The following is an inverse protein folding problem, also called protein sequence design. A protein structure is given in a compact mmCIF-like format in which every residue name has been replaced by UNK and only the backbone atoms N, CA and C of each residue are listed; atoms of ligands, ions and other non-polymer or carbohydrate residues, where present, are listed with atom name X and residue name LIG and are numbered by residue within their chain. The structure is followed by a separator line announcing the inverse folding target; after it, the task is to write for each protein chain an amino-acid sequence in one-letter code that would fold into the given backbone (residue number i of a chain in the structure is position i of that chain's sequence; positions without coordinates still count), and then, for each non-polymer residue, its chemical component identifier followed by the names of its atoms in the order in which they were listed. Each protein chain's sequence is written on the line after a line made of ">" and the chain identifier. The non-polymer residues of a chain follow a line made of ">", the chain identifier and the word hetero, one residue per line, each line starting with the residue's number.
data_IF_092862131838
#
_entry.id   IF_092862131838
#
_cell.length_a   1.000
_cell.length_b   1.000
_cell.length_c   1.000
_cell.angle_alpha   90.00
_cell.angle_beta   90.00
_cell.angle_gamma   90.00
#
_symmetry.space_group_name_H-M   'P 1'
#
loop_
_entity.id
_entity.type
_entity.pdbx_description
1 polymer ?
#
# COMPACT_ATOMS: atom_id res chain seq x y z
N UNK A 1 -17.48 24.20 15.62
CA UNK A 1 -17.54 23.00 14.59
C UNK A 1 -16.32 22.67 14.86
N UNK A 2 -15.99 21.30 14.74
CA UNK A 2 -14.90 20.50 15.05
C UNK A 2 -14.44 20.96 13.68
N UNK A 3 -12.70 21.14 13.34
CA UNK A 3 -12.57 21.33 12.41
C UNK A 3 -12.12 20.12 11.32
N UNK A 4 -12.66 20.00 10.44
CA UNK A 4 -12.65 18.86 9.54
C UNK A 4 -11.01 18.55 8.86
N UNK A 5 -10.45 17.86 9.02
CA UNK A 5 -9.21 17.33 8.49
C UNK A 5 -9.64 17.53 7.24
N UNK A 6 -8.49 18.24 6.67
CA UNK A 6 -8.42 18.10 5.20
C UNK A 6 -7.17 17.93 4.71
N UNK A 7 -7.46 16.76 3.36
CA UNK A 7 -6.08 16.44 2.52
C UNK A 7 -5.73 17.34 1.70
N UNK A 8 -4.99 17.59 1.29
CA UNK A 8 -4.40 18.57 0.29
C UNK A 8 -3.62 17.31 -1.37
N UNK A 9 -3.38 17.84 -2.25
CA UNK A 9 -2.91 17.03 -3.36
C UNK A 9 -1.34 17.67 -3.37
N UNK A 10 -0.79 16.49 -3.49
CA UNK A 10 0.88 16.86 -3.54
C UNK A 10 1.02 16.95 -5.61
N UNK A 11 1.37 17.76 -5.68
CA UNK A 11 1.91 18.15 -6.91
C UNK A 11 4.08 18.15 -6.65
N UNK A 12 4.39 16.80 -6.69
CA UNK A 12 5.82 16.55 -6.14
C UNK A 12 5.73 17.36 -4.31
N UNK A 13 6.96 18.15 -4.70
CA UNK A 13 7.52 19.14 -3.20
C UNK A 13 5.84 20.12 -3.44
N UNK A 14 4.85 20.31 -4.01
CA UNK A 14 3.91 21.26 -3.60
C UNK A 14 2.36 20.74 -3.16
N UNK A 15 1.88 21.85 -1.99
CA UNK A 15 0.80 21.35 -1.75
C UNK A 15 -0.07 22.18 -2.36
N UNK A 16 -1.31 21.72 -3.18
CA UNK A 16 -2.35 22.22 -3.53
C UNK A 16 -3.42 21.86 -2.96
N UNK A 17 -5.01 22.63 -2.53
CA UNK A 17 -6.20 22.35 -2.51
C UNK A 17 -6.99 22.81 -3.78
N UNK A 18 -8.55 22.40 -3.29
CA UNK A 18 -9.52 22.64 -4.23
C UNK A 18 -10.41 23.46 -3.21
N UNK A 19 -11.09 23.98 -3.89
CA UNK A 19 -12.50 24.47 -3.82
C UNK A 19 -13.71 23.30 -3.64
N UNK A 20 -13.84 21.97 -4.84
CA UNK A 20 -14.12 21.16 -4.72
C UNK A 20 -13.70 20.02 -3.76
N UNK A 21 -14.51 19.42 -2.47
CA UNK A 21 -14.28 18.72 -1.70
C UNK A 21 -14.85 17.41 -1.97
N UNK A 22 -14.29 16.01 -1.71
CA UNK A 22 -15.23 15.26 -1.38
C UNK A 22 -15.10 14.72 0.32
N UNK A 23 -16.17 14.49 0.81
CA UNK A 23 -16.05 14.55 2.40
C UNK A 23 -15.85 12.57 2.40
N UNK A 24 -15.01 12.28 3.55
CA UNK A 24 -14.97 11.13 4.44
C UNK A 24 -16.10 11.03 5.49
N UNK A 25 -17.28 10.24 5.30
CA UNK A 25 -17.52 9.43 6.34
C UNK A 25 -17.26 8.25 7.62
N UNK A 26 -17.24 8.44 8.58
CA UNK A 26 -16.55 7.13 8.99
C UNK A 26 -17.63 5.70 9.05
N UNK A 27 -17.39 4.72 8.66
CA UNK A 27 -18.37 3.70 8.11
C UNK A 27 -19.15 3.12 9.69
N UNK A 28 -18.89 3.66 10.78
CA UNK A 28 -19.24 3.52 11.98
C UNK A 28 -20.41 4.00 12.64
N UNK A 29 -20.39 5.53 12.36
CA UNK A 29 -21.62 6.58 13.07
C UNK A 29 -21.82 7.48 11.74
N UNK A 30 -21.26 6.89 10.73
CA UNK A 30 -21.70 8.19 9.22
C UNK A 30 -21.10 10.04 9.65
N UNK A 31 -20.18 10.53 10.88
CA UNK A 31 -19.97 11.09 10.98
C UNK A 31 -19.00 11.92 9.85
N UNK A 32 -19.05 12.50 9.61
CA UNK A 32 -17.55 13.68 8.37
C UNK A 32 -16.75 13.52 9.39
N UNK A 33 -15.48 12.98 8.84
CA UNK A 33 -14.27 12.99 9.88
C UNK A 33 -12.63 13.18 8.94
N UNK A 34 -13.03 13.36 7.52
CA UNK A 34 -11.92 13.93 6.47
C UNK A 34 -12.63 14.61 5.54
N UNK A 35 -11.34 15.21 4.14
CA UNK A 35 -11.88 15.66 3.13
C UNK A 35 -10.72 15.34 2.48
N UNK A 36 -10.74 15.33 0.65
CA UNK A 36 -10.00 15.40 0.36
C UNK A 36 -10.70 16.08 -1.32
N UNK A 37 -9.39 17.08 -1.96
CA UNK A 37 -9.78 17.43 -3.11
C UNK A 37 -10.31 16.82 -3.73
N UNK A 38 -11.24 16.71 -4.95
CA UNK A 38 -11.52 16.34 -6.50
C UNK A 38 -10.69 16.27 -7.47
N UNK A 39 -9.98 15.38 -7.65
CA UNK A 39 -8.83 15.92 -8.95
C UNK A 39 -9.64 15.15 -10.47
N UNK A 40 -9.13 15.54 -11.34
CA UNK A 40 -9.69 15.16 -12.45
C UNK A 40 -8.68 14.47 -13.61
N UNK A 41 -8.96 14.25 -14.70
CA UNK A 41 -7.83 13.90 -16.04
C UNK A 41 -6.23 14.91 -15.65
N UNK A 42 -6.75 15.98 -15.70
CA UNK A 42 -5.89 17.22 -15.81
C UNK A 42 -4.70 16.91 -14.97
N UNK A 43 -5.17 17.55 -13.90
CA UNK A 43 -4.60 16.85 -12.27
C UNK A 43 -3.78 15.75 -12.38
N UNK A 44 -3.99 14.90 -13.06
CA UNK A 44 -3.33 13.31 -13.42
C UNK A 44 -2.58 13.95 -14.17
N UNK A 45 -2.81 14.27 -15.04
CA UNK A 45 -1.47 14.54 -16.25
C UNK A 45 -0.34 15.23 -15.62
N UNK A 46 -1.23 16.25 -14.95
CA UNK A 46 0.15 17.44 -14.05
C UNK A 46 0.94 17.12 -13.45
N UNK A 47 0.34 15.78 -12.58
CA UNK A 47 1.11 15.38 -11.54
C UNK A 47 2.43 13.78 -12.10
N UNK A 48 1.62 13.60 -13.48
CA UNK A 48 2.62 12.41 -14.02
C UNK A 48 3.79 13.32 -14.96
N UNK A 49 3.44 14.80 -15.36
CA UNK A 49 4.25 15.38 -15.60
C UNK A 49 5.27 15.95 -14.87
N UNK A 50 4.80 16.49 -13.79
CA UNK A 50 5.83 16.76 -12.91
C UNK A 50 6.94 15.47 -11.82
N UNK A 51 6.26 13.91 -12.12
CA UNK A 51 7.67 12.82 -11.91
C UNK A 51 7.89 12.72 -12.65
N UNK A 52 7.92 12.94 -14.11
CA UNK A 52 8.85 12.00 -15.41
C UNK A 52 9.66 13.76 -15.35
N UNK A 53 9.51 14.76 -14.95
CA UNK A 53 10.90 15.48 -14.75
C UNK A 53 11.59 15.28 -13.57
N UNK A 54 10.98 14.49 -12.48
CA UNK A 54 11.92 14.23 -11.33
C UNK A 54 12.46 12.99 -11.81
N UNK A 55 12.16 12.50 -12.62
CA UNK A 55 13.02 10.76 -12.57
C UNK A 55 14.93 10.90 -12.78
N UNK A 56 15.30 12.18 -13.59
CA UNK A 56 16.91 11.85 -13.49
C UNK A 56 17.69 12.30 -11.90
N UNK A 57 16.97 13.27 -11.17
CA UNK A 57 17.12 13.74 -9.77
C UNK A 57 17.19 12.32 -9.18
N UNK A 58 15.64 11.59 -9.22
CA UNK A 58 15.52 10.46 -8.57
C UNK A 58 16.78 9.46 -8.64
N UNK A 59 17.00 9.22 -10.35
CA UNK A 59 18.00 7.79 -10.27
C UNK A 59 19.08 8.45 -9.86
N UNK A 60 19.73 9.35 -9.86
CA UNK A 60 21.24 9.76 -9.67
C UNK A 60 21.06 10.07 -8.09
N UNK A 61 20.02 10.36 -7.28
CA UNK A 61 20.32 10.56 -5.98
C UNK A 61 21.12 9.22 -5.24
N UNK A 62 22.03 9.77 -4.77
CA UNK A 62 22.96 8.55 -3.92
C UNK A 62 21.88 7.44 -3.03
N UNK A 63 22.60 6.59 -2.83
CA UNK A 63 21.72 5.23 -2.41
C UNK A 63 21.47 5.43 -0.74
N UNK A 64 22.55 6.00 -0.01
CA UNK A 64 22.69 6.71 1.41
C UNK A 64 21.34 7.62 1.47
N UNK A 65 21.32 8.41 0.50
CA UNK A 65 20.59 9.35 1.05
C UNK A 65 18.94 8.82 0.59
N UNK A 66 18.82 7.83 -0.24
CA UNK A 66 17.38 7.32 -0.43
C UNK A 66 16.98 6.40 0.67
N UNK A 67 18.26 5.71 1.44
CA UNK A 67 18.02 4.97 2.67
C UNK A 67 17.94 5.72 3.91
N UNK A 68 18.74 6.94 4.39
CA UNK A 68 18.58 8.34 5.17
C UNK A 68 16.97 8.64 5.01
N UNK A 69 16.32 8.78 3.63
CA UNK A 69 14.83 9.52 3.40
C UNK A 69 13.92 8.05 4.12
N UNK A 70 14.02 6.90 3.83
CA UNK A 70 13.27 5.63 4.34
C UNK A 70 13.27 6.06 5.80
N UNK A 71 14.70 6.12 6.46
CA UNK A 71 14.49 6.08 7.58
C UNK A 71 13.87 6.93 9.07
N UNK A 72 14.38 8.20 8.22
CA UNK A 72 13.96 9.34 8.78
C UNK A 72 12.05 9.24 8.52
N UNK A 73 11.42 8.73 7.53
CA UNK A 73 10.00 8.44 7.60
C UNK A 73 9.19 7.62 8.40
N UNK A 74 10.13 6.56 8.72
CA UNK A 74 10.01 4.70 9.44
C UNK A 74 10.04 5.89 11.38
N UNK A 75 11.16 7.11 11.39
CA UNK A 75 10.88 7.40 13.13
C UNK A 75 10.15 8.30 12.79
N UNK A 76 9.50 9.61 11.84
CA UNK A 76 8.55 10.32 12.08
C UNK A 76 7.50 9.54 12.05
N UNK A 77 6.70 8.69 11.50
CA UNK A 77 5.62 7.44 12.16
C UNK A 77 5.77 7.01 12.82
N UNK A 78 6.86 6.28 13.57
CA UNK A 78 7.03 5.84 15.23
C UNK A 78 6.40 6.78 15.59
N UNK A 79 6.77 8.44 15.76
CA UNK A 79 6.84 9.47 16.91
C UNK A 79 5.15 9.61 16.41
N UNK A 80 4.11 9.83 15.51
CA UNK A 80 2.72 10.35 15.25
C UNK A 80 2.24 9.13 15.23
N UNK A 81 2.65 7.62 15.74
CA UNK A 81 1.57 6.31 15.78
C UNK A 81 0.35 6.08 15.96
N UNK A 82 -0.18 7.29 17.22
CA UNK A 82 -1.14 7.70 17.97
C UNK A 82 -2.35 8.36 17.00
N UNK A 83 -1.39 8.70 16.43
CA UNK A 83 -2.06 10.18 15.21
C UNK A 83 -2.81 9.33 13.98
N UNK A 84 -1.86 8.39 13.29
CA UNK A 84 -2.12 7.39 12.57
C UNK A 84 -2.99 6.76 13.00
N UNK A 85 -3.37 5.91 14.02
CA UNK A 85 -3.67 4.71 14.77
C UNK A 85 -5.19 5.47 14.44
N UNK A 86 -5.63 6.84 15.01
CA UNK A 86 -6.57 7.16 15.38
C UNK A 86 -7.50 7.93 14.06
N UNK A 87 -6.39 8.10 13.25
CA UNK A 87 -7.57 8.72 11.86
C UNK A 87 -7.63 7.32 10.86
N UNK A 88 -6.81 6.16 11.37
CA UNK A 88 -7.39 5.00 10.26
C UNK A 88 -8.58 4.46 11.41
N UNK A 89 -8.74 4.32 12.20
CA UNK A 89 -9.81 4.14 12.92
C UNK A 89 -10.83 5.52 12.48
N UNK A 90 -10.98 6.05 12.42
CA UNK A 90 -12.17 7.24 11.97
C UNK A 90 -12.25 6.60 10.47
N UNK A 91 -11.94 6.98 9.28
CA UNK A 91 -11.92 6.80 8.03
C UNK A 91 -12.24 5.84 7.60
N UNK A 92 -11.96 4.60 8.46
CA UNK A 92 -12.45 3.10 8.13
C UNK A 92 -12.71 2.14 9.18
N UNK A 93 -13.04 2.80 9.84
CA UNK A 93 -13.67 2.15 11.75
C UNK A 93 -12.90 0.74 11.58
N UNK A 94 -11.61 0.90 11.53
CA UNK A 94 -10.43 -0.43 11.80
C UNK A 94 -10.16 -0.16 13.58
N UNK A 95 -11.24 -1.43 14.10
CA UNK A 95 -10.45 -1.33 15.64
C UNK A 95 -9.11 -0.27 16.29
N UNK A 96 -9.12 0.16 16.92
CA UNK A 96 -7.72 1.01 17.53
C UNK A 96 -6.47 -0.08 17.69
N UNK A 97 -6.79 -1.18 18.21
CA UNK A 97 -6.06 -2.35 18.54
C UNK A 97 -5.15 -2.52 17.45
N UNK A 98 -5.97 -2.84 15.80
CA UNK A 98 -5.73 -3.51 15.09
C UNK A 98 -4.87 -1.92 13.98
N UNK A 99 -5.22 -0.94 14.29
CA UNK A 99 -4.58 0.37 13.80
C UNK A 99 -3.33 0.63 14.06
N UNK A 100 -3.35 0.34 15.38
CA UNK A 100 -1.99 0.26 15.89
C UNK A 100 -1.18 -0.43 15.25
N UNK A 101 -1.55 -1.47 15.17
CA UNK A 101 -0.37 -3.30 14.40
C UNK A 101 -0.11 -2.38 13.15
N UNK A 102 -1.31 -2.31 12.58
CA UNK A 102 -1.10 -1.66 10.97
C UNK A 102 0.29 -0.27 10.97
N UNK A 103 0.08 0.47 11.45
CA UNK A 103 1.24 1.40 11.73
C UNK A 103 2.43 0.27 11.84
N UNK A 104 2.56 -0.28 13.45
CA UNK A 104 3.79 -0.62 13.36
C UNK A 104 4.51 -1.41 12.07
N UNK A 105 3.46 -2.36 11.46
CA UNK A 105 3.84 -2.86 10.25
C UNK A 105 4.48 -2.21 9.17
N UNK A 106 3.42 -0.81 9.43
CA UNK A 106 3.69 -0.04 8.30
C UNK A 106 5.66 0.58 8.16
N UNK A 107 5.85 0.53 9.97
CA UNK A 107 7.41 1.36 9.85
C UNK A 107 8.53 0.08 9.81
N UNK A 108 7.57 -1.05 9.94
CA UNK A 108 8.94 -2.58 9.75
C UNK A 108 9.01 -2.37 8.11
N UNK A 109 7.72 -2.35 7.67
CA UNK A 109 8.16 -2.25 5.60
C UNK A 109 9.09 -1.24 5.38
N UNK A 110 8.92 -0.21 5.96
CA UNK A 110 9.66 0.89 5.63
C UNK A 110 11.24 0.50 5.51
N UNK A 111 11.48 -0.08 6.96
CA UNK A 111 12.75 -0.29 7.53
C UNK A 111 13.47 -1.47 6.47
N UNK A 112 12.52 -2.74 6.38
CA UNK A 112 12.82 -3.61 5.73
C UNK A 112 13.36 -2.95 4.29
N UNK A 113 12.54 -2.21 3.56
CA UNK A 113 12.93 -1.92 2.64
C UNK A 113 13.99 -0.97 1.78
N UNK A 114 14.15 0.12 3.29
CA UNK A 114 15.93 0.35 3.76
C UNK A 114 16.92 -0.50 3.68
N UNK A 115 16.51 -1.62 4.30
CA UNK A 115 17.43 -2.49 4.69
C UNK A 115 17.84 -3.41 2.98
N UNK A 116 17.00 -3.34 2.39
CA UNK A 116 17.09 -4.36 1.28
C UNK A 116 17.72 -3.15 0.03
N UNK A 117 17.67 -2.15 -0.05
CA UNK A 117 18.27 -1.12 -0.93
C UNK A 117 20.00 -1.73 -0.88
N UNK A 118 20.71 -1.88 0.20
CA UNK A 118 21.71 -2.13 -0.04
C UNK A 118 21.76 -3.48 -0.81
N UNK A 119 20.64 -4.34 -0.86
CA UNK A 119 21.43 -5.93 -1.60
C UNK A 119 20.56 -5.45 -3.33
N UNK A 120 20.37 -4.14 -3.72
CA UNK A 120 20.24 -3.82 -4.99
C UNK A 120 21.51 -3.93 -6.21
N UNK A 121 22.32 -4.97 -5.72
CA UNK A 121 23.44 -5.07 -6.87
C UNK A 121 22.88 -5.76 -8.06
N UNK A 122 24.15 -5.28 -8.97
CA UNK A 122 24.38 -6.19 -10.04
C UNK A 122 24.96 -7.87 -10.22
N UNK A 123 25.28 -8.39 -11.51
CA UNK A 123 26.16 -9.92 -11.15
C UNK A 123 27.05 -9.97 -12.85
N UNK A 124 28.05 -10.17 -12.47
CA UNK A 124 29.23 -10.67 -13.70
C UNK A 124 28.62 -12.36 -14.19
N UNK A 125 28.41 -12.06 -15.51
CA UNK A 125 27.98 -13.51 -15.95
C UNK A 125 29.11 -13.78 -16.65
N UNK A 126 29.44 -15.17 -16.73
CA UNK A 126 29.97 -16.19 -17.16
C UNK A 126 29.91 -15.90 -18.44
N UNK A 127 30.83 -15.67 -19.13
CA UNK A 127 30.54 -15.75 -20.69
C UNK A 127 31.34 -16.66 -21.36
N UNK A 128 32.11 -17.27 -21.28
CA UNK A 128 33.66 -18.58 -21.17
C UNK A 128 32.93 -19.81 -21.70
N UNK A 129 31.72 -19.93 -20.85
CA UNK A 129 30.39 -20.90 -21.16
C UNK A 129 31.11 -22.03 -22.52
N UNK A 130 30.96 -21.16 -23.65
CA UNK A 130 31.22 -20.97 -24.73
C UNK A 130 32.37 -20.56 -25.49
N UNK A 131 33.27 -21.50 -26.17
CA UNK A 131 34.47 -21.33 -27.02
C UNK A 131 34.53 -19.47 -27.51
N UNK A 132 33.18 -19.21 -28.26
CA UNK A 132 33.11 -17.68 -28.55
C UNK A 132 32.53 -16.83 -27.56
N UNK A 133 32.71 -17.15 -26.29
CA UNK A 133 32.67 -15.93 -25.21
C UNK A 133 33.93 -15.65 -24.84
N UNK A 134 35.00 -16.19 -24.91
CA UNK A 134 36.35 -15.89 -24.42
C UNK A 134 36.60 -14.48 -24.50
N UNK A 135 37.23 -14.13 -23.68
CA UNK A 135 37.84 -12.86 -23.60
C UNK A 135 36.52 -11.29 -23.72
N UNK A 136 35.20 -11.68 -23.59
CA UNK A 136 34.14 -11.33 -23.01
C UNK A 136 34.19 -10.78 -21.57
N UNK A 137 33.60 -9.55 -21.15
CA UNK A 137 32.99 -9.60 -19.45
C UNK A 137 31.78 -8.78 -19.81
N UNK A 138 31.23 -9.58 -19.26
CA UNK A 138 29.41 -9.49 -19.13
C UNK A 138 29.10 -9.43 -17.28
N UNK A 139 28.11 -8.04 -17.04
CA UNK A 139 27.64 -7.62 -16.08
C UNK A 139 26.12 -7.14 -16.42
N UNK A 140 25.42 -6.91 -15.74
CA UNK A 140 24.56 -6.15 -15.12
C UNK A 140 24.17 -5.48 -13.95
N UNK A 141 23.57 -4.16 -13.79
CA UNK A 141 23.03 -3.62 -12.77
C UNK A 141 21.80 -3.36 -13.03
N UNK A 142 20.60 -2.95 -11.71
CA UNK A 142 19.74 -2.81 -11.78
C UNK A 142 19.39 -0.92 -11.94
N UNK A 143 18.27 -0.63 -12.68
CA UNK A 143 17.85 0.71 -12.86
C UNK A 143 16.88 1.16 -12.52
N UNK A 144 16.58 2.38 -12.13
CA UNK A 144 15.05 2.70 -11.93
C UNK A 144 14.27 2.61 -13.22
N UNK A 145 12.89 2.19 -13.10
CA UNK A 145 12.41 2.15 -14.26
C UNK A 145 11.82 3.16 -14.86
N UNK A 146 11.44 4.22 -14.18
CA UNK A 146 10.99 5.35 -14.35
C UNK A 146 10.14 5.69 -13.52
N UNK A 147 9.03 6.17 -14.10
CA UNK A 147 7.39 6.98 -13.08
C UNK A 147 6.70 5.82 -13.05
N UNK A 148 6.56 5.22 -11.43
CA UNK A 148 5.75 4.48 -10.77
C UNK A 148 4.17 4.72 -10.43
N UNK A 149 3.20 4.25 -11.49
CA UNK A 149 1.76 4.34 -10.78
C UNK A 149 1.64 3.63 -9.97
N UNK A 150 0.89 4.37 -8.62
CA UNK A 150 0.50 3.51 -7.43
C UNK A 150 -0.98 3.85 -7.31
N UNK A 151 -1.47 2.42 -7.37
CA UNK A 151 -3.07 2.58 -6.80
C UNK A 151 -3.95 1.94 -5.67
N UNK A 152 -3.90 2.27 -4.43
CA UNK A 152 -4.40 1.42 -2.86
C UNK A 152 -5.26 1.08 -2.57
N UNK A 153 -6.12 0.09 -1.92
CA UNK A 153 -6.94 0.15 -1.55
C UNK A 153 -7.21 0.44 -0.02
N UNK A 154 -8.50 0.13 0.62
CA UNK A 154 -8.71 0.84 1.64
C UNK A 154 -8.86 -0.13 2.78
N UNK A 155 -8.27 -1.29 3.39
CA UNK A 155 -8.25 -2.66 4.14
C UNK A 155 -7.25 -2.48 4.76
N UNK A 156 -5.90 -1.81 4.54
CA UNK A 156 -4.88 -1.37 5.10
C UNK A 156 -4.11 -0.09 4.24
N UNK A 157 -4.92 1.22 4.90
CA UNK A 157 -4.65 2.23 3.71
C UNK A 157 -3.68 2.58 4.00
N UNK A 158 -2.50 2.17 5.26
CA UNK A 158 -1.49 3.33 5.17
C UNK A 158 -0.42 2.18 5.08
N UNK A 159 -0.22 0.79 5.20
CA UNK A 159 1.11 -0.29 5.19
C UNK A 159 0.62 -0.59 3.40
N UNK A 160 -0.57 -0.40 2.87
CA UNK A 160 -0.35 -0.96 1.88
C UNK A 160 0.08 -0.06 0.54
N UNK A 161 -0.09 1.45 1.23
CA UNK A 161 0.19 3.13 0.45
C UNK A 161 2.07 2.68 0.95
N UNK A 162 2.29 2.03 1.65
CA UNK A 162 4.09 1.71 2.20
C UNK A 162 4.77 0.96 1.50
N UNK A 163 3.70 -0.51 0.97
CA UNK A 163 4.24 -1.34 0.16
C UNK A 163 4.64 -1.00 -1.25
N UNK A 164 4.40 0.08 -1.29
CA UNK A 164 3.87 0.83 -2.79
C UNK A 164 5.63 2.02 -3.08
N UNK A 165 5.22 2.57 -2.25
CA UNK A 165 6.23 4.23 -2.91
C UNK A 165 7.75 3.72 -1.57
N UNK A 166 7.38 3.01 -0.79
CA UNK A 166 8.24 3.23 -0.15
C UNK A 166 9.86 2.22 -0.92
N UNK A 167 9.48 0.99 -1.06
CA UNK A 167 10.81 0.19 -2.45
C UNK A 167 10.10 0.92 -3.39
N UNK A 168 9.60 1.96 -4.25
CA UNK A 168 9.18 2.59 -5.70
C UNK A 168 10.51 3.81 -5.61
N UNK A 169 10.13 4.49 -4.19
CA UNK A 169 11.39 6.24 -4.10
C UNK A 169 12.70 5.53 -3.63
N UNK A 170 12.60 4.33 -3.03
CA UNK A 170 14.28 3.79 -2.71
C UNK A 170 14.83 3.62 -3.86
N UNK A 171 14.37 2.62 -4.65
CA UNK A 171 15.08 2.34 -6.17
C UNK A 171 14.96 3.53 -6.55
N UNK A 172 15.29 5.15 -6.36
CA UNK A 172 14.94 6.14 -7.14
C UNK A 172 14.05 5.76 -8.36
N UNK A 173 13.56 5.55 -7.98
CA UNK A 173 11.92 5.88 -9.35
C UNK A 173 11.10 7.15 -8.59
N UNK A 174 10.39 7.94 -9.68
CA UNK A 174 9.29 9.05 -9.31
C UNK A 174 8.15 8.23 -9.34
N UNK A 175 7.09 8.62 -8.44
CA UNK A 175 5.91 8.38 -7.80
C UNK A 175 4.73 9.12 -8.05
N UNK A 176 3.84 8.67 -8.80
CA UNK A 176 2.27 8.94 -8.45
C UNK A 176 1.10 8.22 -8.02
N UNK A 177 0.53 8.70 -6.70
CA UNK A 177 -0.07 7.38 -6.05
C UNK A 177 -1.47 8.56 -5.84
N UNK A 178 -2.32 7.32 -6.47
CA UNK A 178 -3.84 7.82 -5.67
C UNK A 178 -4.28 6.99 -5.10
N UNK A 179 -4.48 7.07 -3.82
CA UNK A 179 -4.92 6.46 -2.73
C UNK A 179 -6.38 5.90 -3.33
N UNK A 180 -6.55 5.43 -1.37
CA UNK A 180 -8.45 4.91 -2.07
C UNK A 180 -8.81 6.22 -1.35
N UNK A 181 -10.63 6.44 -1.80
CA UNK A 181 -11.22 7.72 -1.86
C UNK A 181 -11.70 7.64 0.57
N UNK A 182 -11.57 5.52 0.46
CA UNK A 182 -11.99 5.55 1.78
C UNK A 182 -10.90 6.09 2.78
N UNK A 183 -9.94 6.82 2.84
CA UNK A 183 -8.78 6.43 3.86
C UNK A 183 -7.88 7.87 3.57
N UNK A 184 -8.00 8.79 2.68
CA UNK A 184 -7.81 10.05 2.06
C UNK A 184 -6.49 10.85 3.33
N UNK A 185 -7.21 10.76 4.31
CA UNK A 185 -6.29 12.04 5.46
C UNK A 185 -5.09 10.93 5.44
N UNK A 186 -5.62 9.46 5.98
CA UNK A 186 -4.40 8.96 6.44
C UNK A 186 -3.19 9.05 5.07
N UNK A 187 -3.94 8.56 3.85
CA UNK A 187 -2.89 8.49 2.55
C UNK A 187 -1.91 10.50 2.94
N UNK A 188 -2.65 11.52 2.70
CA UNK A 188 -2.34 12.46 3.18
C UNK A 188 -1.18 13.05 4.20
N UNK A 189 -1.24 12.27 5.21
CA UNK A 189 -0.42 12.45 6.26
C UNK A 189 0.91 11.52 6.07
N UNK A 190 0.64 10.32 5.34
CA UNK A 190 1.79 9.68 5.26
C UNK A 190 2.95 10.09 4.18
N UNK A 191 2.34 10.32 2.99
CA UNK A 191 2.73 11.13 2.32
C UNK A 191 3.74 12.36 2.53
N UNK A 192 2.88 13.40 3.68
CA UNK A 192 3.63 14.37 3.50
C UNK A 192 5.35 13.84 4.42
N UNK A 193 4.76 13.04 5.38
CA UNK A 193 6.29 12.47 5.79
C UNK A 193 7.23 12.60 4.74
N UNK A 194 7.25 11.67 3.77
CA UNK A 194 8.31 11.56 2.73
C UNK A 194 8.55 13.44 2.44
N UNK A 195 7.58 13.96 2.10
CA UNK A 195 7.70 15.35 1.11
C UNK A 195 8.66 16.22 2.41
N UNK A 196 8.19 16.06 3.32
CA UNK A 196 8.73 16.85 4.27
C UNK A 196 10.36 16.50 4.80
N UNK A 197 10.48 15.67 4.45
CA UNK A 197 12.05 14.84 5.41
C UNK A 197 12.66 15.93 4.31
N UNK A 198 13.73 15.98 5.46
CA UNK A 198 15.53 16.56 4.92
C UNK A 198 16.06 15.80 3.92
N UNK A 199 16.09 14.86 3.71
CA UNK A 199 16.32 13.77 2.89
C UNK A 199 15.58 13.60 1.38
N UNK A 200 14.53 14.42 1.07
CA UNK A 200 13.56 14.30 0.32
C UNK A 200 13.86 14.44 -1.42
N UNK A 201 13.72 13.78 -2.29
CA UNK A 201 14.22 13.96 -3.16
C UNK A 201 12.97 14.92 -4.19
N UNK A 202 13.40 16.16 -4.49
CA UNK A 202 12.50 17.19 -4.88
C UNK A 202 11.47 16.25 -6.11
N UNK A 203 9.70 16.65 -6.28
CA UNK A 203 9.42 15.81 -7.39
C UNK A 203 9.08 14.56 -7.04
N UNK A 204 9.81 14.09 -6.41
CA UNK A 204 10.03 12.73 -6.35
C UNK A 204 8.43 11.98 -6.24
N UNK A 205 7.68 12.33 -4.92
CA UNK A 205 6.05 11.86 -4.70
C UNK A 205 5.03 13.33 -5.34
N UNK A 206 4.15 12.73 -5.98
CA UNK A 206 2.79 13.09 -6.59
C UNK A 206 1.33 11.92 -5.87
N UNK A 207 0.21 13.14 -5.27
CA UNK A 207 -0.47 12.36 -4.83
C UNK A 207 -1.69 13.18 -5.25
N UNK A 208 -2.73 12.44 -5.93
CA UNK A 208 -4.11 12.81 -6.97
C UNK A 208 -5.09 12.15 -6.01
N UNK A 209 -6.47 12.28 -5.92
CA UNK A 209 -7.55 11.84 -5.31
C UNK A 209 -8.31 11.99 -6.25
N UNK A 210 -9.63 10.63 -6.10
CA UNK A 210 -10.73 10.56 -7.04
C UNK A 210 -10.94 9.14 -7.95
N UNK A 211 -11.94 9.45 -8.27
CA UNK A 211 -12.10 7.78 -8.26
C UNK A 211 -11.06 7.13 -9.89
N UNK A 212 -12.99 6.46 -10.47
CA UNK A 212 -12.05 5.54 -11.73
C UNK A 212 -11.53 6.44 -13.14
N UNK A 213 -11.71 7.70 -13.05
CA UNK A 213 -11.15 8.36 -14.05
C UNK A 213 -9.80 9.00 -13.87
N UNK A 214 -9.15 9.33 -12.95
CA UNK A 214 -8.17 9.55 -12.33
C UNK A 214 -6.76 8.49 -12.27
N UNK A 215 -7.98 7.05 -11.79
CA UNK A 215 -7.14 6.06 -11.88
C UNK A 215 -6.94 5.91 -13.46
N UNK A 216 -8.02 5.51 -14.62
CA UNK A 216 -7.59 5.10 -15.65
C UNK A 216 -6.91 5.71 -16.71
N UNK A 217 -7.03 7.34 -16.51
CA UNK A 217 -5.57 8.33 -16.77
C UNK A 217 -4.36 8.13 -16.25
N UNK A 218 -3.88 8.02 -15.11
CA UNK A 218 -3.24 7.15 -14.86
C UNK A 218 -2.24 6.17 -15.44
N UNK A 219 -3.50 4.88 -15.82
CA UNK A 219 -2.95 3.76 -15.86
C UNK A 219 -2.41 3.80 -17.28
N UNK A 220 -3.65 4.90 -18.27
CA UNK A 220 -3.57 4.87 -19.56
C UNK A 220 -2.64 5.47 -20.35
N UNK A 221 -1.99 6.53 -19.28
CA UNK A 221 -0.69 7.43 -19.69
C UNK A 221 0.32 6.66 -19.98
N UNK A 222 1.32 7.10 -21.24
CA UNK A 222 2.66 6.77 -21.61
C UNK A 222 3.75 6.89 -20.45
N UNK A 223 3.37 7.97 -19.36
CA UNK A 223 4.58 8.04 -18.80
C UNK A 223 5.13 7.04 -17.70
N UNK A 224 4.11 6.05 -16.78
CA UNK A 224 4.36 5.48 -16.13
C UNK A 224 4.93 4.22 -17.15
N UNK A 225 6.20 3.61 -16.32
CA UNK A 225 6.55 2.58 -17.14
C UNK A 225 6.06 1.05 -16.27
N UNK A 226 5.55 1.39 -14.85
CA UNK A 226 5.16 0.09 -14.05
C UNK A 226 3.89 1.10 -13.27
N UNK A 227 3.04 -0.26 -12.93
CA UNK A 227 1.43 0.27 -12.49
C UNK A 227 1.44 -0.67 -11.33
N UNK A 228 1.65 -0.19 -10.22
CA UNK A 228 1.17 -1.15 -9.01
C UNK A 228 -0.11 -0.86 -8.18
N UNK A 229 -1.00 -1.96 -8.50
CA UNK A 229 -2.27 -1.85 -8.05
C UNK A 229 -2.23 -2.94 -7.24
N UNK A 230 -3.31 -2.28 -6.07
CA UNK A 230 -3.85 -3.56 -5.10
C UNK A 230 -5.39 -3.14 -4.90
N UNK A 231 -6.03 -3.80 -4.70
CA UNK A 231 -7.44 -4.46 -5.02
C UNK A 231 -8.32 -5.66 -5.49
N UNK A 232 -9.36 -4.95 -6.03
CA UNK A 232 -10.29 -5.93 -6.43
C UNK A 232 -9.92 -6.61 -7.95
N UNK A 233 -9.99 -8.14 -8.13
CA UNK A 233 -10.16 -8.59 -9.61
C UNK A 233 -10.70 -8.32 -10.52
N UNK A 234 -11.99 -7.82 -10.60
CA UNK A 234 -12.63 -6.76 -11.72
C UNK A 234 -11.44 -5.78 -12.07
N UNK A 235 -11.03 -4.98 -11.58
CA UNK A 235 -10.73 -3.31 -11.54
C UNK A 235 -9.04 -3.79 -12.10
N UNK A 236 -8.25 -4.90 -11.56
CA UNK A 236 -7.23 -5.42 -11.89
C UNK A 236 -7.51 -6.15 -13.36
N UNK A 237 -7.94 -6.46 -13.65
CA UNK A 237 -8.82 -6.82 -15.52
C UNK A 237 -8.46 -6.11 -15.94
N UNK A 238 -9.11 -4.72 -15.29
CA UNK A 238 -9.58 -3.69 -16.27
C UNK A 238 -8.26 -2.77 -16.65
N UNK A 239 -7.40 -2.88 -15.42
CA UNK A 239 -5.90 -1.92 -15.51
C UNK A 239 -5.22 -2.78 -16.50
N UNK A 240 -5.15 -3.84 -16.30
CA UNK A 240 -4.48 -4.84 -17.23
C UNK A 240 -4.63 -4.87 -18.54
N UNK A 241 -6.05 -4.87 -19.04
CA UNK A 241 -6.18 -4.34 -20.48
C UNK A 241 -5.97 -3.09 -20.73
N UNK A 242 -5.93 -1.93 -20.16
CA UNK A 242 -5.91 -0.28 -20.26
C UNK A 242 -4.20 0.20 -20.01
N UNK A 243 -3.32 -0.75 -19.48
CA UNK A 243 -1.60 -0.98 -19.47
C UNK A 243 -0.74 -1.18 -20.40
N UNK A 244 -1.59 -1.66 -21.41
CA UNK A 244 -0.52 -2.06 -23.01
C UNK A 244 0.71 -2.86 -22.74
N UNK A 245 1.82 -2.68 -23.04
CA UNK A 245 3.14 -3.12 -22.37
C UNK A 245 3.54 -2.92 -21.15
N UNK A 246 3.53 -1.78 -20.45
CA UNK A 246 3.69 -1.18 -19.47
C UNK A 246 4.02 -2.44 -17.94
N UNK A 247 4.75 -2.55 -17.36
CA UNK A 247 4.99 -3.82 -16.34
C UNK A 247 3.35 -2.94 -15.34
N UNK A 248 2.70 -4.27 -15.07
CA UNK A 248 1.92 -4.40 -13.95
C UNK A 248 2.31 -5.15 -12.67
N UNK A 249 2.03 -5.24 -11.61
CA UNK A 249 1.95 -5.34 -10.24
C UNK A 249 0.65 -5.38 -9.79
N UNK A 250 0.55 -6.81 -9.76
CA UNK A 250 -1.21 -6.80 -9.35
C UNK A 250 -1.32 -7.68 -8.21
N UNK A 251 -1.50 -6.91 -6.36
CA UNK A 251 -2.30 -7.60 -5.43
C UNK A 251 -3.52 -7.84 -5.19
N UNK A 252 -4.30 -8.61 -5.47
CA UNK A 252 -5.54 -8.81 -5.77
C UNK A 252 -6.61 -9.75 -4.57
N UNK A 253 -7.56 -9.25 -4.39
CA UNK A 253 -8.67 -10.58 -3.94
C UNK A 253 -8.30 -12.28 -4.06
N UNK A 254 -8.42 -13.04 -3.02
CA UNK A 254 -8.46 -14.64 -3.29
C UNK A 254 -8.99 -15.54 -2.56
N UNK A 255 -9.55 -16.72 -2.13
CA UNK A 255 -10.80 -17.49 -1.62
C UNK A 255 -9.74 -18.48 -1.43
N UNK A 256 -8.67 -17.90 -0.35
CA UNK A 256 -7.53 -18.67 0.70
C UNK A 256 -8.88 -20.26 1.41
N UNK A 257 -8.25 -20.91 1.01
CA UNK A 257 -8.54 -21.99 1.89
C UNK A 257 -7.76 -22.78 2.84
N UNK A 258 -8.52 -23.36 3.46
CA UNK A 258 -7.66 -24.57 5.14
C UNK A 258 -8.37 -25.77 5.09
N UNK A 259 -7.15 -26.60 5.43
CA UNK A 259 -7.24 -28.15 5.33
C UNK A 259 -7.56 -28.51 7.00
N UNK A 260 -8.64 -28.99 7.42
CA UNK A 260 -8.31 -29.44 8.66
C UNK A 260 -8.46 -31.34 8.86
N UNK A 261 -6.97 -31.43 8.97
CA UNK A 261 -7.08 -33.12 9.38
C UNK A 261 -7.32 -33.50 10.67
N UNK A 262 -7.55 -35.08 10.92
CA UNK A 262 -8.01 -35.76 11.83
C UNK A 262 -6.88 -35.63 12.92
N UNK A 263 -5.46 -35.65 12.43
CA UNK A 263 -4.71 -35.57 13.52
C UNK A 263 -4.54 -34.42 13.43
N UNK A 264 -5.22 -33.13 13.47
CA UNK A 264 -4.97 -31.20 13.74
C UNK A 264 -4.93 -31.37 15.31
N UNK A 265 -4.75 -30.33 16.04
CA UNK A 265 -4.91 -29.69 17.09
C UNK A 265 -6.45 -28.85 16.99
N UNK A 266 -7.67 -29.49 17.18
CA UNK A 266 -8.28 -29.19 16.69
C UNK A 266 -8.58 -27.54 17.22
N UNK A 267 -8.60 -27.52 18.83
CA UNK A 267 -8.65 -26.56 19.57
C UNK A 267 -8.00 -25.43 19.14
N UNK A 268 -6.49 -25.18 19.08
CA UNK A 268 -5.97 -24.85 17.86
C UNK A 268 -6.26 -24.09 16.91
N UNK A 269 -6.74 -25.26 16.33
CA UNK A 269 -7.19 -25.01 14.95
C UNK A 269 -8.31 -23.79 14.27
N UNK A 270 -9.01 -24.50 15.97
CA UNK A 270 -10.61 -23.22 15.34
C UNK A 270 -10.13 -21.92 16.08
N UNK A 271 -9.19 -22.06 16.75
CA UNK A 271 -9.09 -20.21 17.44
C UNK A 271 -8.49 -19.51 16.24
N UNK A 272 -7.40 -20.17 15.42
CA UNK A 272 -6.57 -19.69 14.56
C UNK A 272 -7.22 -19.48 13.11
N UNK A 273 -8.44 -20.29 13.38
CA UNK A 273 -9.49 -20.03 11.73
C UNK A 273 -10.31 -18.94 11.96
N UNK A 274 -10.62 -18.85 13.27
CA UNK A 274 -11.53 -17.26 13.57
C UNK A 274 -10.98 -16.43 13.56
N UNK A 275 -10.09 -16.13 13.79
CA UNK A 275 -8.97 -15.40 13.50
C UNK A 275 -8.64 -15.20 12.20
N UNK A 276 -7.93 -16.05 11.43
CA UNK A 276 -8.30 -15.87 10.50
C UNK A 276 -9.10 -15.34 9.21
N UNK A 277 -10.41 -15.19 10.18
CA UNK A 277 -11.63 -15.32 8.96
C UNK A 277 -12.10 -14.43 9.78
N UNK A 278 -12.29 -13.71 10.55
CA UNK A 278 -12.77 -11.94 11.51
C UNK A 278 -11.63 -10.96 11.59
N UNK A 279 -10.69 -10.99 11.32
CA UNK A 279 -9.49 -10.14 11.02
C UNK A 279 -9.78 -9.01 10.09
N UNK A 280 -9.52 -7.70 11.25
CA UNK A 280 -10.14 -6.59 10.07
C UNK A 280 -11.41 -6.97 9.52
N UNK A 281 -12.64 -7.60 10.73
CA UNK A 281 -13.77 -7.91 9.72
C UNK A 281 -14.15 -8.98 8.59
N UNK A 282 -12.86 -9.18 8.27
CA UNK A 282 -12.68 -10.38 6.99
C UNK A 282 -12.04 -9.63 5.97
N UNK A 283 -11.89 -8.28 5.94
CA UNK A 283 -11.66 -7.50 5.11
C UNK A 283 -10.12 -7.38 4.57
N UNK A 284 -9.75 -8.64 4.38
CA UNK A 284 -7.89 -9.16 4.20
C UNK A 284 -7.72 -9.62 3.20
N UNK A 285 -7.46 -9.81 1.85
CA UNK A 285 -7.12 -10.86 0.70
C UNK A 285 -6.68 -12.21 0.72
N UNK A 286 -6.41 -11.79 2.20
CA UNK A 286 -5.95 -13.60 2.34
C UNK A 286 -6.93 -13.96 3.94
N UNK A 287 -7.90 -13.70 3.96
CA UNK A 287 -8.91 -13.65 4.81
C UNK A 287 -9.55 -15.26 4.64
N UNK A 288 -9.62 -16.26 5.83
CA UNK A 288 -9.66 -17.21 5.57
C UNK A 288 -11.62 -17.72 5.35
N UNK A 289 -11.54 -17.68 3.90
CA UNK A 289 -12.73 -17.52 3.31
C UNK A 289 -13.73 -19.45 2.82
N UNK A 290 -12.88 -20.31 3.51
CA UNK A 290 -13.63 -21.66 3.24
C UNK A 290 -12.47 -22.71 3.85
N UNK A 291 -12.97 -23.42 4.77
CA UNK A 291 -12.62 -24.40 5.76
C UNK A 291 -13.46 -25.66 5.27
N UNK A 292 -11.99 -26.67 4.39
CA UNK A 292 -12.72 -28.00 4.43
C UNK A 292 -12.00 -28.49 6.03
N UNK A 293 -12.89 -29.90 6.29
CA UNK A 293 -12.69 -30.34 7.76
C UNK A 293 -13.01 -32.15 7.32
N UNK A 294 -12.11 -32.72 8.08
CA UNK A 294 -12.02 -34.38 7.54
C UNK A 294 -13.40 -34.35 8.37
N UNK A 295 -14.09 -35.36 7.77
CA UNK A 295 -15.83 -35.79 8.07
C UNK A 295 -15.64 -36.25 9.95
N UNK A 296 -14.61 -37.02 9.94
CA UNK A 296 -14.47 -38.00 11.18
C UNK A 296 -14.71 -36.75 13.08
N UNK A 297 -14.10 -35.27 12.51
CA UNK A 297 -13.32 -34.92 13.26
C UNK A 297 -14.39 -32.99 12.73
N UNK A 298 -15.53 -33.16 12.05
CA UNK A 298 -16.52 -31.57 11.64
C UNK A 298 -17.11 -31.46 12.60
N UNK A 299 -17.98 -32.26 13.26
CA UNK A 299 -18.97 -32.04 13.84
C UNK A 299 -18.30 -31.28 15.22
N UNK A 300 -16.63 -31.72 15.83
CA UNK A 300 -16.28 -31.34 17.07
C UNK A 300 -15.35 -30.05 16.81
N UNK A 301 -15.15 -29.75 15.56
CA UNK A 301 -14.38 -28.66 15.10
C UNK A 301 -15.40 -27.79 14.93
N UNK A 302 -16.59 -27.81 13.91
CA UNK A 302 -17.78 -27.21 14.21
C UNK A 302 -17.85 -26.29 15.38
N UNK A 303 -18.79 -26.63 16.45
CA UNK A 303 -18.24 -26.87 17.55
C UNK A 303 -17.88 -25.50 18.20
N UNK A 304 -16.40 -25.84 18.22
CA UNK A 304 -15.23 -25.11 18.59
C UNK A 304 -14.18 -24.42 17.51
N UNK A 305 -15.30 -24.01 16.34
CA UNK A 305 -15.08 -22.71 15.65
C UNK A 305 -16.16 -21.52 16.53
N UNK A 306 -17.39 -22.18 16.79
CA UNK A 306 -18.81 -21.23 16.88
C UNK A 306 -18.43 -21.16 18.02
N UNK A 307 -17.85 -21.38 19.18
CA UNK A 307 -17.24 -20.92 20.60
C UNK A 307 -16.27 -20.17 20.57
N UNK A 308 -15.13 -20.02 19.67
CA UNK A 308 -14.20 -18.99 19.55
C UNK A 308 -15.02 -18.07 18.48
N UNK A 309 -15.81 -17.88 17.89
CA UNK A 309 -16.15 -17.00 17.37
C UNK A 309 -17.15 -15.89 17.81
N UNK A 310 -17.84 -17.04 19.06
CA UNK A 310 -18.29 -16.00 20.01
C UNK A 310 -17.84 -14.97 20.93
N UNK A 311 -16.35 -14.92 21.16
CA UNK A 311 -15.50 -14.65 21.98
C UNK A 311 -15.05 -13.17 21.24
N UNK A 312 -15.23 -13.45 20.19
CA UNK A 312 -15.16 -11.86 19.39
C UNK A 312 -15.92 -10.80 19.82
N UNK A 313 -15.74 -9.54 20.28
CA UNK A 313 -16.26 -8.59 20.94
C UNK A 313 -16.59 -7.64 19.15
N UNK A 314 -17.74 -7.34 19.08
CA UNK A 314 -18.23 -6.34 18.00
C UNK A 314 -18.62 -4.91 18.70
N UNK A 315 -17.95 -4.08 18.46
CA UNK A 315 -18.06 -2.74 18.67
C UNK A 315 -17.72 -1.21 18.70
N UNK A 316 -17.38 -0.49 18.81
CA UNK A 316 -16.93 0.70 18.44
C UNK A 316 -15.27 0.79 18.17
N UNK A 317 -14.70 1.12 17.34
CA UNK A 317 -13.87 1.58 16.49
C UNK A 317 -12.48 1.78 17.77
N UNK A 318 -12.93 2.71 18.30
CA UNK A 318 -12.05 2.91 19.60
C UNK A 318 -12.13 2.46 20.98
N UNK A 319 -12.59 1.77 21.11
CA UNK A 319 -12.82 0.77 22.15
C UNK A 319 -11.25 -0.30 22.28
N UNK A 320 -10.48 -0.35 23.13
CA UNK A 320 -9.43 -1.14 23.81
C UNK A 320 -9.25 -2.27 23.24
#
# INVERSE_FOLDING_TARGET
>A
MSNIAQAKIFFGSTEENRESQQERKSPFDGAVVSSAPVCDADDTIKALNIAKSAIKAAAKSPLSQRILWLEDVAQKLTEAKEDFALMLAKEVAKPIAFSRVEVERCVETIKITAMELANLSGETLPTDIMPSGKKTLAYFRREPVGVVGCITPFNFPLNLVAHKIAPALGAGNAVVLKPTPEAPMTAYMFAKLFVDSKYAIEDALSVVYGDAEVGSTLVQSDIPRLISFTGSVPVGNIITKQAGIKKVSLELGGNAATYIDKSADLSLAAARCAFGAFYNSGQVCISLLRIYVNEEVYETFAQLMAEETKKLKVGSPYDE
#
